data_IF_450947586887
#
_entry.id   IF_450947586887
#
_cell.length_a   1.000
_cell.length_b   1.000
_cell.length_c   1.000
_cell.angle_alpha   90.00
_cell.angle_beta   90.00
_cell.angle_gamma   90.00
#
_symmetry.space_group_name_H-M   'P 1'
#
loop_
_entity.id
_entity.type
_entity.pdbx_description
1 polymer ?
#
# COMPACT_ATOMS: atom_id res chain seq x y z
N UNK A 1 -38.12 -13.53 -31.63
CA UNK A 1 -36.70 -12.73 -31.60
C UNK A 1 -36.36 -11.73 -32.21
N UNK A 2 -36.69 -12.12 -33.66
CA UNK A 2 -36.74 -11.09 -34.59
C UNK A 2 -36.98 -9.61 -34.20
N UNK A 3 -38.37 -9.56 -34.39
CA UNK A 3 -39.54 -8.44 -33.73
C UNK A 3 -38.27 -7.57 -32.52
N UNK A 4 -37.80 -8.46 -31.42
CA UNK A 4 -37.59 -7.86 -30.43
C UNK A 4 -35.82 -7.11 -31.04
N UNK A 5 -35.27 -7.72 -31.52
CA UNK A 5 -34.12 -7.45 -32.64
C UNK A 5 -34.24 -6.07 -33.08
N UNK A 6 -35.28 -6.12 -34.13
CA UNK A 6 -35.76 -4.71 -34.85
C UNK A 6 -35.97 -3.53 -34.04
N UNK A 7 -36.32 -3.89 -33.06
CA UNK A 7 -36.96 -2.81 -31.86
C UNK A 7 -38.40 -2.26 -32.21
N UNK A 8 -39.50 -3.47 -32.72
CA UNK A 8 -40.62 -3.37 -32.81
C UNK A 8 -41.50 -3.56 -31.26
N UNK A 9 -40.63 -3.83 -30.52
CA UNK A 9 -41.22 -4.32 -29.24
C UNK A 9 -40.67 -3.14 -27.98
N UNK A 10 -41.29 -2.19 -27.40
CA UNK A 10 -40.51 -1.47 -26.18
C UNK A 10 -40.02 -2.31 -25.32
N UNK A 11 -39.41 -2.09 -24.08
CA UNK A 11 -38.73 -2.56 -23.05
C UNK A 11 -39.62 -2.65 -22.74
N UNK A 12 -39.44 -3.96 -21.68
CA UNK A 12 -40.65 -4.91 -20.83
C UNK A 12 -41.30 -5.63 -21.50
N UNK A 13 -41.85 -5.74 -22.85
CA UNK A 13 -43.04 -6.28 -23.81
C UNK A 13 -43.12 -7.81 -24.12
N UNK A 14 -41.65 -8.02 -24.30
CA UNK A 14 -41.04 -9.37 -24.54
C UNK A 14 -39.41 -9.53 -23.91
N UNK A 15 -39.35 -10.71 -23.57
CA UNK A 15 -38.47 -11.37 -23.65
C UNK A 15 -38.03 -12.91 -24.06
N UNK A 16 -36.66 -12.94 -24.39
CA UNK A 16 -36.33 -14.34 -25.00
C UNK A 16 -35.86 -15.02 -23.22
N UNK A 17 -36.77 -16.51 -23.31
CA UNK A 17 -36.44 -17.18 -22.44
C UNK A 17 -35.88 -18.57 -23.10
N UNK A 18 -34.68 -19.43 -22.51
CA UNK A 18 -34.07 -20.76 -22.64
C UNK A 18 -35.86 -21.43 -21.88
N UNK A 19 -35.75 -22.89 -22.82
CA UNK A 19 -37.08 -23.77 -22.47
C UNK A 19 -36.46 -24.87 -21.72
N UNK A 20 -36.64 -25.41 -20.67
CA UNK A 20 -35.80 -26.05 -19.76
C UNK A 20 -36.95 -26.73 -18.90
N UNK A 21 -37.09 -26.52 -17.59
CA UNK A 21 -37.85 -27.15 -16.79
C UNK A 21 -38.21 -26.11 -15.40
N UNK A 22 -39.48 -25.80 -15.69
CA UNK A 22 -40.89 -24.87 -14.73
C UNK A 22 -40.44 -25.39 -13.38
N UNK A 23 -40.72 -26.69 -13.14
CA UNK A 23 -40.62 -27.41 -11.76
C UNK A 23 -39.60 -27.34 -11.37
N UNK A 24 -37.95 -27.35 -11.98
CA UNK A 24 -36.46 -27.43 -11.32
C UNK A 24 -36.59 -27.21 -10.04
N UNK A 25 -36.08 -27.83 -9.07
CA UNK A 25 -36.01 -27.15 -7.29
C UNK A 25 -34.79 -25.75 -7.42
N UNK A 26 -34.16 -25.73 -9.14
CA UNK A 26 -32.86 -24.68 -9.15
C UNK A 26 -33.96 -23.32 -9.93
N UNK A 27 -33.70 -22.41 -8.86
CA UNK A 27 -34.88 -21.49 -10.12
C UNK A 27 -34.05 -21.15 -11.12
N UNK A 28 -32.62 -21.09 -11.42
CA UNK A 28 -31.98 -20.76 -12.41
C UNK A 28 -32.15 -21.69 -13.85
N UNK A 29 -32.70 -22.77 -13.32
CA UNK A 29 -33.20 -23.92 -14.20
C UNK A 29 -34.52 -23.70 -14.65
N UNK A 30 -35.27 -22.34 -14.07
CA UNK A 30 -37.19 -22.41 -14.42
C UNK A 30 -37.02 -21.28 -15.70
N UNK A 31 -36.47 -21.88 -16.63
CA UNK A 31 -36.77 -21.03 -17.83
C UNK A 31 -36.46 -19.66 -17.99
N UNK A 32 -34.83 -19.25 -17.74
CA UNK A 32 -34.63 -18.20 -17.49
C UNK A 32 -34.63 -17.60 -18.65
N UNK A 33 -34.15 -16.16 -18.39
CA UNK A 33 -34.44 -15.09 -19.57
C UNK A 33 -32.81 -15.37 -20.46
N UNK A 34 -33.07 -14.89 -21.47
CA UNK A 34 -31.28 -15.01 -22.55
C UNK A 34 -31.35 -13.43 -23.01
N UNK A 35 -31.90 -13.28 -23.98
CA UNK A 35 -32.46 -11.82 -24.19
C UNK A 35 -33.04 -11.08 -23.55
N UNK A 36 -32.67 -9.85 -22.52
CA UNK A 36 -33.69 -8.53 -22.97
C UNK A 36 -34.27 -7.45 -24.00
N UNK A 37 -35.03 -6.32 -23.54
CA UNK A 37 -35.06 -5.31 -24.73
C UNK A 37 -34.40 -4.19 -23.75
N UNK A 38 -33.64 -3.43 -24.47
CA UNK A 38 -33.18 -2.48 -23.87
C UNK A 38 -32.64 -1.43 -25.07
N UNK A 39 -33.51 -0.20 -24.78
CA UNK A 39 -32.90 0.93 -25.73
C UNK A 39 -32.26 2.22 -24.65
N UNK A 40 -30.98 1.60 -25.56
CA UNK A 40 -29.80 2.51 -24.67
C UNK A 40 -28.46 2.71 -25.39
N UNK A 41 -28.10 3.33 -25.74
CA UNK A 41 -26.84 3.70 -26.54
C UNK A 41 -25.58 2.83 -25.76
N UNK A 42 -24.94 2.60 -26.32
CA UNK A 42 -23.77 1.67 -25.84
C UNK A 42 -22.61 2.31 -26.60
N UNK A 43 -21.59 2.79 -25.73
CA UNK A 43 -20.58 3.48 -26.01
C UNK A 43 -19.74 3.37 -27.08
N UNK A 44 -19.40 1.73 -27.59
CA UNK A 44 -18.92 1.36 -28.73
C UNK A 44 -19.70 1.19 -30.16
N UNK A 45 -21.09 0.75 -29.77
CA UNK A 45 -21.89 0.73 -31.21
C UNK A 45 -22.84 1.68 -31.07
N UNK A 46 -23.10 2.39 -30.68
CA UNK A 46 -24.57 3.45 -30.37
C UNK A 46 -25.90 2.56 -30.26
N UNK A 47 -26.56 3.06 -30.98
CA UNK A 47 -28.01 2.28 -31.10
C UNK A 47 -28.43 1.26 -31.94
N UNK A 48 -26.93 0.46 -32.25
CA UNK A 48 -27.68 -0.63 -33.32
C UNK A 48 -27.99 -1.81 -32.65
N UNK A 49 -27.73 -2.28 -31.42
CA UNK A 49 -28.53 -2.97 -30.82
C UNK A 49 -29.83 -2.44 -29.86
N UNK A 50 -30.81 -3.61 -29.87
CA UNK A 50 -32.16 -2.98 -29.15
C UNK A 50 -32.49 -4.60 -28.21
N UNK A 51 -31.02 -5.30 -28.38
CA UNK A 51 -31.10 -6.29 -26.88
C UNK A 51 -30.51 -7.22 -26.42
N UNK A 52 -30.28 -6.96 -25.53
CA UNK A 52 -28.84 -7.84 -24.65
C UNK A 52 -29.02 -8.92 -23.84
N UNK A 53 -28.07 -9.83 -23.82
CA UNK A 53 -27.84 -10.81 -23.30
C UNK A 53 -27.82 -10.72 -22.05
N UNK A 54 -28.58 -11.38 -21.33
CA UNK A 54 -28.32 -11.86 -19.76
C UNK A 54 -27.00 -12.52 -19.57
N UNK A 55 -26.44 -12.11 -18.09
CA UNK A 55 -25.38 -12.63 -17.82
C UNK A 55 -24.78 -13.52 -17.71
N UNK A 56 -25.88 -14.29 -17.77
CA UNK A 56 -26.03 -16.49 -17.70
C UNK A 56 -26.23 -16.77 -18.72
N UNK A 57 -26.52 -16.00 -19.98
CA UNK A 57 -26.22 -16.60 -21.28
C UNK A 57 -24.63 -16.13 -22.24
N UNK A 58 -24.51 -14.74 -21.47
CA UNK A 58 -23.47 -14.11 -22.46
C UNK A 58 -22.08 -14.92 -21.77
N UNK A 59 -21.98 -15.25 -20.30
CA UNK A 59 -20.86 -15.39 -19.97
C UNK A 59 -19.82 -16.83 -20.71
N UNK A 60 -21.19 -17.87 -21.00
CA UNK A 60 -20.64 -19.21 -21.39
C UNK A 60 -19.99 -18.95 -23.12
N UNK A 61 -20.58 -18.26 -23.13
CA UNK A 61 -21.00 -18.24 -24.33
C UNK A 61 -19.59 -17.18 -25.34
N UNK A 62 -19.32 -16.44 -24.31
CA UNK A 62 -18.12 -15.53 -24.69
C UNK A 62 -16.62 -16.07 -24.44
N UNK A 63 -16.65 -17.07 -23.40
CA UNK A 63 -15.47 -17.88 -22.76
C UNK A 63 -15.68 -18.90 -24.06
N UNK A 64 -16.50 -19.65 -24.42
CA UNK A 64 -16.51 -20.69 -25.41
C UNK A 64 -15.55 -20.12 -26.75
N UNK A 65 -15.94 -18.67 -27.17
CA UNK A 65 -15.99 -17.97 -28.38
C UNK A 65 -14.26 -17.57 -28.19
N UNK A 66 -13.70 -17.33 -26.83
CA UNK A 66 -12.38 -16.83 -26.88
C UNK A 66 -11.75 -18.16 -26.57
N UNK A 67 -11.87 -19.39 -26.94
CA UNK A 67 -11.61 -20.51 -26.00
C UNK A 67 -10.79 -20.62 -24.81
N UNK A 68 -11.39 -20.11 -23.69
CA UNK A 68 -11.05 -19.86 -22.38
C UNK A 68 -11.63 -21.27 -22.18
N UNK A 69 -10.71 -21.79 -21.49
CA UNK A 69 -10.40 -23.64 -20.91
C UNK A 69 -11.53 -23.42 -19.10
N UNK A 70 -10.70 -22.06 -18.58
CA UNK A 70 -11.33 -22.09 -17.20
C UNK A 70 -12.10 -20.95 -16.87
N UNK A 71 -13.78 -20.97 -16.98
CA UNK A 71 -13.99 -19.66 -16.63
C UNK A 71 -14.46 -19.73 -15.13
N UNK A 72 -13.68 -18.31 -14.78
CA UNK A 72 -13.92 -18.31 -13.29
C UNK A 72 -14.65 -17.20 -13.05
N UNK A 73 -15.54 -17.21 -12.32
CA UNK A 73 -16.17 -16.98 -11.25
C UNK A 73 -16.35 -16.24 -9.70
N UNK A 74 -17.53 -15.30 -8.75
CA UNK A 74 -17.43 -15.68 -7.50
C UNK A 74 -18.27 -16.64 -7.46
N UNK A 75 -18.60 -16.94 -6.00
CA UNK A 75 -19.35 -18.06 -5.39
C UNK A 75 -20.73 -17.95 -5.25
N UNK A 76 -21.03 -16.90 -5.62
CA UNK A 76 -22.55 -16.63 -5.72
C UNK A 76 -23.25 -16.77 -6.82
N UNK A 77 -22.76 -17.58 -8.02
CA UNK A 77 -22.81 -17.87 -9.52
C UNK A 77 -22.90 -19.82 -9.22
N UNK A 78 -22.88 -20.19 -7.83
CA UNK A 78 -22.33 -21.68 -7.61
C UNK A 78 -23.88 -22.21 -8.36
N UNK A 79 -24.76 -21.68 -7.98
CA UNK A 79 -26.20 -22.36 -8.31
C UNK A 79 -26.50 -22.18 -9.66
N UNK A 80 -25.96 -20.97 -10.45
CA UNK A 80 -26.12 -20.53 -11.89
C UNK A 80 -25.53 -21.59 -13.24
N UNK A 81 -24.04 -22.67 -12.43
CA UNK A 81 -23.60 -23.67 -13.00
C UNK A 81 -24.12 -24.45 -13.79
N UNK A 82 -25.19 -25.23 -13.42
CA UNK A 82 -26.20 -26.11 -14.07
C UNK A 82 -26.94 -25.40 -15.58
N UNK A 83 -26.94 -23.89 -15.47
CA UNK A 83 -27.78 -23.25 -16.60
C UNK A 83 -26.44 -23.17 -17.87
N UNK A 84 -24.98 -22.69 -17.08
CA UNK A 84 -23.70 -22.63 -17.68
C UNK A 84 -23.91 -24.32 -18.80
N UNK A 85 -23.45 -25.03 -18.17
CA UNK A 85 -23.49 -26.52 -18.63
C UNK A 85 -24.46 -26.70 -20.14
N UNK A 86 -25.87 -26.13 -19.37
CA UNK A 86 -26.62 -26.77 -20.94
C UNK A 86 -26.80 -25.62 -21.77
N UNK A 87 -26.39 -24.53 -21.42
CA UNK A 87 -26.34 -23.32 -22.26
C UNK A 87 -24.69 -23.78 -23.61
N UNK A 88 -23.67 -24.22 -22.60
CA UNK A 88 -22.80 -24.92 -23.81
C UNK A 88 -23.18 -26.31 -24.45
N UNK A 89 -23.68 -27.03 -24.03
CA UNK A 89 -24.33 -28.03 -24.34
C UNK A 89 -25.28 -28.09 -25.32
N UNK A 90 -26.60 -26.83 -25.35
CA UNK A 90 -27.25 -26.30 -26.33
C UNK A 90 -26.23 -25.41 -27.35
N UNK A 91 -25.79 -24.91 -27.51
CA UNK A 91 -25.61 -24.05 -28.24
C UNK A 91 -23.96 -24.69 -29.09
N UNK A 92 -24.16 -25.03 -30.21
CA UNK A 92 -23.02 -25.42 -31.01
C UNK A 92 -21.59 -24.18 -31.15
N UNK A 93 -21.06 -24.04 -29.51
CA UNK A 93 -19.66 -23.64 -29.55
C UNK A 93 -18.50 -23.83 -29.78
N UNK A 94 -17.38 -23.29 -29.91
CA UNK A 94 -16.00 -23.75 -30.30
C UNK A 94 -15.19 -24.52 -29.55
N UNK A 95 -15.59 -23.91 -28.41
CA UNK A 95 -14.82 -24.95 -27.31
C UNK A 95 -16.14 -25.09 -26.20
N UNK A 96 -15.12 -26.39 -24.68
CA UNK A 96 -16.15 -26.15 -23.89
C UNK A 96 -15.51 -26.31 -22.60
N UNK A 97 -16.11 -24.58 -22.54
CA UNK A 97 -15.42 -23.82 -20.94
C UNK A 97 -15.91 -25.00 -19.77
N UNK A 98 -15.52 -24.57 -18.76
CA UNK A 98 -15.87 -25.09 -17.24
C UNK A 98 -15.84 -24.08 -16.16
N UNK A 99 -16.87 -23.81 -15.74
CA UNK A 99 -16.62 -22.66 -14.56
C UNK A 99 -16.69 -23.50 -13.29
N UNK A 100 -15.47 -22.01 -12.84
CA UNK A 100 -15.45 -22.73 -11.50
C UNK A 100 -15.18 -21.03 -10.56
N UNK A 101 -16.07 -21.27 -9.49
CA UNK A 101 -16.50 -20.42 -8.51
C UNK A 101 -15.50 -20.38 -7.30
N UNK A 102 -15.15 -19.18 -7.02
CA UNK A 102 -14.42 -19.14 -5.48
C UNK A 102 -14.68 -17.65 -4.71
N UNK A 103 -14.70 -17.73 -3.61
CA UNK A 103 -14.99 -16.76 -2.49
C UNK A 103 -14.68 -15.25 -2.92
N UNK A 104 -14.84 -14.58 -2.32
CA UNK A 104 -14.09 -13.04 -2.34
C UNK A 104 -12.97 -12.79 -1.45
N UNK A 105 -11.94 -12.03 -2.22
CA UNK A 105 -10.91 -11.60 -0.80
C UNK A 105 -11.20 -10.65 0.01
N UNK A 106 -11.66 -10.93 1.53
CA UNK A 106 -11.96 -10.00 1.79
C UNK A 106 -10.74 -9.40 3.08
N UNK A 107 -10.03 -8.58 3.10
CA UNK A 107 -8.66 -8.41 4.24
C UNK A 107 -9.72 -7.26 5.26
N UNK A 108 -9.22 -7.39 6.71
CA UNK A 108 -9.94 -6.69 7.67
C UNK A 108 -9.52 -5.32 7.12
N UNK A 109 -9.76 -4.30 8.39
CA UNK A 109 -9.54 -2.87 8.27
C UNK A 109 -9.92 -2.60 6.97
N UNK A 110 -10.45 -3.16 5.60
CA UNK A 110 -10.71 -2.54 4.18
C UNK A 110 -11.99 -2.97 3.57
N UNK A 111 -12.71 -1.93 2.90
CA UNK A 111 -13.43 -2.27 2.36
C UNK A 111 -13.26 -2.26 0.48
N UNK A 112 -14.13 -3.11 -0.06
CA UNK A 112 -13.80 -3.73 -1.47
C UNK A 112 -14.96 -3.26 -2.67
N UNK A 113 -16.62 -2.69 -1.44
CA UNK A 113 -17.20 -2.76 -2.15
C UNK A 113 -17.18 -1.19 -3.19
N UNK A 114 -17.59 -1.31 -4.10
CA UNK A 114 -17.31 -0.78 -5.30
C UNK A 114 -18.10 1.30 -4.84
N UNK A 115 -19.15 0.85 -4.37
CA UNK A 115 -20.48 1.61 -3.91
C UNK A 115 -19.84 2.59 -3.27
N UNK A 116 -19.50 1.98 -1.96
CA UNK A 116 -18.22 2.42 -0.78
C UNK A 116 -17.53 3.14 -1.05
N UNK A 117 -16.90 2.73 -1.73
CA UNK A 117 -15.44 3.41 -2.59
C UNK A 117 -15.87 4.78 -3.03
N UNK A 118 -16.73 4.43 -4.45
CA UNK A 118 -16.94 5.54 -4.26
C UNK A 118 -17.88 6.74 -3.72
N UNK A 119 -18.55 6.31 -2.72
CA UNK A 119 -18.91 7.40 -1.36
C UNK A 119 -17.83 8.17 -0.76
N UNK A 120 -16.42 7.62 -0.89
CA UNK A 120 -15.44 7.93 -0.30
C UNK A 120 -14.66 8.93 -1.34
N UNK A 121 -14.61 8.74 -2.37
CA UNK A 121 -14.14 9.32 -3.13
C UNK A 121 -15.06 11.39 -3.49
N UNK A 122 -16.31 10.87 -4.16
CA UNK A 122 -17.22 11.59 -3.57
C UNK A 122 -17.19 12.66 -2.56
N UNK A 123 -17.49 12.07 -1.48
CA UNK A 123 -17.49 12.59 0.01
C UNK A 123 -16.19 13.47 0.06
N UNK A 124 -15.24 13.27 -0.37
CA UNK A 124 -13.57 13.59 -0.50
C UNK A 124 -12.85 13.35 0.86
N UNK A 125 -13.28 12.30 1.13
CA UNK A 125 -12.62 11.65 2.61
C UNK A 125 -11.00 11.25 2.00
N UNK A 126 -10.81 10.97 0.77
CA UNK A 126 -9.76 10.26 0.40
C UNK A 126 -9.55 11.08 -1.38
N UNK A 127 -8.50 11.35 -1.40
CA UNK A 127 -8.24 12.47 -2.86
C UNK A 127 -8.91 11.94 -4.21
N UNK A 128 -8.85 10.52 -4.09
CA UNK A 128 -9.43 9.55 -5.42
C UNK A 128 -8.96 8.71 -5.28
N UNK A 129 -9.16 7.92 -6.78
CA UNK A 129 -9.47 6.55 -6.74
C UNK A 129 -7.73 5.64 -6.54
N UNK A 130 -6.93 6.07 -6.85
CA UNK A 130 -5.49 6.44 -6.68
C UNK A 130 -5.06 6.95 -4.99
N UNK A 131 -5.71 7.08 -4.55
CA UNK A 131 -5.37 7.74 -3.12
C UNK A 131 -4.50 6.80 -2.54
N UNK A 132 -3.23 6.50 -1.70
CA UNK A 132 -2.70 5.37 -1.23
C UNK A 132 -3.09 5.07 0.12
N UNK A 133 -4.52 4.81 0.34
CA UNK A 133 -5.19 4.50 1.57
C UNK A 133 -5.93 3.84 0.87
N UNK A 134 -6.32 3.51 -0.24
CA UNK A 134 -7.75 2.97 -0.96
C UNK A 134 -7.00 1.67 -1.41
N UNK A 135 -7.68 0.37 -1.78
CA UNK A 135 -7.50 -1.07 -2.15
C UNK A 135 -7.90 -1.16 -3.22
N UNK A 136 -7.48 -0.11 -4.15
CA UNK A 136 -7.72 -0.17 -5.72
C UNK A 136 -5.90 -0.59 -6.34
N UNK A 137 -5.96 -0.68 -7.04
CA UNK A 137 -4.43 -1.33 -7.75
C UNK A 137 -3.31 -0.09 -8.14
N UNK A 138 -4.24 0.80 -8.42
CA UNK A 138 -3.25 2.31 -8.84
C UNK A 138 -3.36 2.78 -7.38
N UNK A 139 -3.78 3.00 -6.33
CA UNK A 139 -4.02 3.20 -4.76
C UNK A 139 -2.89 2.41 -4.53
N UNK A 140 -2.86 1.44 -4.33
CA UNK A 140 -1.46 0.06 -4.07
C UNK A 140 -0.49 0.47 -4.51
N UNK A 141 -0.70 1.11 -6.07
CA UNK A 141 1.03 1.09 -6.72
C UNK A 141 1.37 2.12 -6.01
N UNK A 142 0.73 3.43 -5.88
CA UNK A 142 0.97 4.68 -5.47
C UNK A 142 1.53 4.52 -4.22
N UNK A 143 0.63 3.73 -3.37
CA UNK A 143 1.57 3.77 -1.68
C UNK A 143 3.29 2.79 -2.03
N UNK A 144 3.52 2.58 -3.11
CA UNK A 144 4.51 1.75 -3.46
C UNK A 144 4.15 0.54 -3.20
N UNK A 145 3.29 -0.48 -3.03
CA UNK A 145 3.22 -2.00 -3.00
C UNK A 145 3.73 -2.91 -4.41
N UNK A 146 4.51 -3.28 -3.86
CA UNK A 146 5.45 -4.32 -4.99
C UNK A 146 4.48 -5.06 -5.50
N UNK A 147 4.24 -5.25 -7.51
CA UNK A 147 3.66 -6.87 -7.85
C UNK A 147 4.31 -7.83 -7.11
N UNK A 148 5.00 -8.35 -6.90
CA UNK A 148 5.49 -9.33 -6.44
C UNK A 148 5.42 -9.82 -4.74
N UNK A 149 5.31 -8.87 -3.85
CA UNK A 149 4.19 -8.75 -2.68
C UNK A 149 2.64 -8.89 -2.60
N UNK A 150 2.49 -8.50 -3.56
CA UNK A 150 0.80 -8.74 -3.76
C UNK A 150 0.33 -10.09 -4.32
N UNK A 151 1.41 -10.77 -5.56
CA UNK A 151 1.46 -11.99 -6.07
C UNK A 151 1.67 -12.91 -4.83
N UNK A 152 2.27 -13.01 -3.98
CA UNK A 152 2.94 -13.28 -3.07
C UNK A 152 1.55 -13.80 -1.97
N UNK A 153 1.28 -12.76 -1.43
CA UNK A 153 0.29 -12.63 -0.70
C UNK A 153 -1.15 -13.14 -1.43
N UNK A 154 -1.38 -13.15 -2.45
CA UNK A 154 -2.33 -13.89 -2.89
C UNK A 154 -2.08 -15.35 -3.15
N UNK A 155 -0.99 -15.58 -3.02
CA UNK A 155 -0.53 -17.21 -3.11
C UNK A 155 -0.20 -17.59 -1.69
N UNK A 156 -0.14 -17.00 -0.86
CA UNK A 156 -0.18 -17.43 0.57
C UNK A 156 -2.07 -17.85 1.10
N UNK A 157 -3.14 -16.67 0.31
CA UNK A 157 -4.21 -16.83 0.79
C UNK A 157 -4.73 -18.32 0.21
N UNK A 158 -4.28 -18.36 -1.02
CA UNK A 158 -5.55 -19.14 -1.97
C UNK A 158 -6.26 -19.14 -2.06
N UNK A 159 -6.88 -20.07 -3.41
CA UNK A 159 -8.77 -19.71 -3.53
C UNK A 159 -9.38 -20.75 -3.11
N UNK A 160 -10.13 -20.18 -2.16
CA UNK A 160 -10.96 -20.69 -1.26
C UNK A 160 -12.96 -20.83 -2.30
N UNK A 161 -13.26 -21.52 -1.33
CA UNK A 161 -14.75 -21.87 -1.24
C UNK A 161 -15.94 -21.28 0.01
N UNK A 162 -14.70 -20.56 0.56
CA UNK A 162 -15.43 -20.57 2.28
C UNK A 162 -15.85 -19.38 2.11
N UNK A 163 -17.32 -19.10 2.22
CA UNK A 163 -17.60 -17.87 2.27
C UNK A 163 -17.80 -17.01 3.78
N UNK A 164 -17.45 -15.48 3.34
CA UNK A 164 -16.85 -14.88 4.78
C UNK A 164 -15.74 -15.26 5.14
N UNK A 165 -14.80 -15.67 4.90
CA UNK A 165 -13.29 -15.48 5.29
C UNK A 165 -12.91 -14.31 5.44
N UNK A 166 -11.90 -13.62 6.54
CA UNK A 166 -11.45 -12.55 6.77
C UNK A 166 -9.88 -12.60 6.47
N UNK A 167 -8.98 -12.35 6.23
CA UNK A 167 -7.31 -12.01 5.99
C UNK A 167 -6.91 -11.06 7.06
N UNK A 168 -6.21 -11.09 7.97
CA UNK A 168 -5.40 -10.61 8.53
C UNK A 168 -4.28 -9.59 7.01
N UNK A 169 -4.92 -8.12 7.60
CA UNK A 169 -3.98 -7.23 6.32
C UNK A 169 -2.54 -7.11 6.87
N UNK A 170 -1.83 -7.36 7.69
CA UNK A 170 -1.03 -8.15 8.67
C UNK A 170 0.34 -8.86 7.69
N UNK A 171 -0.62 -10.05 7.16
CA UNK A 171 -0.26 -10.75 5.83
C UNK A 171 0.14 -10.61 4.64
N UNK A 172 -0.70 -9.27 4.87
CA UNK A 172 -0.43 -8.09 2.75
C UNK A 172 1.25 -7.49 3.52
N UNK A 173 0.67 -6.86 5.17
CA UNK A 173 2.02 -5.81 4.88
C UNK A 173 3.96 -6.68 5.29
N UNK A 174 3.61 -8.12 5.45
CA UNK A 174 4.56 -9.04 5.73
C UNK A 174 5.43 -9.35 4.24
N UNK A 175 4.45 -9.40 3.46
CA UNK A 175 4.48 -10.19 1.70
C UNK A 175 4.98 -8.74 1.55
N UNK A 176 4.64 -7.49 1.37
CA UNK A 176 5.14 -6.41 0.80
C UNK A 176 6.88 -6.36 1.33
N UNK A 177 6.38 -5.96 2.62
CA UNK A 177 7.60 -6.06 3.35
C UNK A 177 8.79 -6.91 2.51
N UNK A 178 8.89 -8.36 2.83
CA UNK A 178 9.44 -9.41 2.04
C UNK A 178 10.49 -8.86 0.75
N UNK A 179 9.26 -8.51 0.13
CA UNK A 179 9.59 -8.14 -0.92
C UNK A 179 10.58 -6.75 -1.35
N UNK A 180 10.43 -5.86 -0.37
CA UNK A 180 11.13 -4.36 -0.16
C UNK A 180 12.56 -4.99 0.39
N UNK A 181 12.78 -5.97 1.42
CA UNK A 181 14.10 -6.00 1.91
C UNK A 181 15.62 -6.09 1.07
N UNK A 182 15.33 -6.76 -0.29
CA UNK A 182 16.30 -6.67 -0.68
C UNK A 182 16.07 -5.66 -2.15
N UNK A 183 15.08 -5.24 -2.53
CA UNK A 183 15.14 -4.33 -3.45
C UNK A 183 14.77 -2.95 -3.36
N UNK A 184 14.86 -2.37 -1.74
CA UNK A 184 14.59 -1.19 -1.31
C UNK A 184 16.00 -0.79 -1.17
N UNK A 185 16.55 0.08 -2.15
CA UNK A 185 17.89 1.41 -1.31
C UNK A 185 17.84 1.91 0.07
N UNK A 186 18.75 1.48 0.44
CA UNK A 186 18.69 2.21 2.21
C UNK A 186 19.08 4.17 2.08
N UNK A 187 18.41 4.54 2.68
CA UNK A 187 19.19 6.37 2.81
C UNK A 187 18.81 6.37 3.95
N UNK A 188 19.04 8.05 4.97
CA UNK A 188 18.52 8.42 5.68
C UNK A 188 17.40 10.20 5.94
N UNK A 189 16.53 10.29 6.77
CA UNK A 189 15.48 11.25 6.55
C UNK A 189 15.58 10.92 7.82
N UNK A 190 14.82 12.23 8.37
CA UNK A 190 14.78 12.61 9.67
C UNK A 190 13.20 13.10 9.26
N UNK A 191 12.42 12.68 10.06
CA UNK A 191 11.02 12.74 10.11
C UNK A 191 10.36 14.36 11.09
N UNK A 192 11.12 14.55 11.94
CA UNK A 192 11.24 15.14 13.25
C UNK A 192 11.91 15.96 13.80
N UNK A 193 12.61 16.95 12.90
CA UNK A 193 14.29 17.47 12.89
C UNK A 193 14.30 18.13 14.13
N UNK A 194 15.23 17.79 14.94
CA UNK A 194 16.49 18.62 16.40
C UNK A 194 17.36 18.58 16.20
N UNK A 195 17.99 19.69 16.23
CA UNK A 195 19.01 20.17 15.61
C UNK A 195 20.12 19.94 16.89
N UNK A 196 21.56 18.99 16.09
CA UNK A 196 22.65 19.20 17.28
C UNK A 196 23.56 19.41 16.20
N UNK A 197 24.67 20.08 17.13
CA UNK A 197 25.85 20.67 16.65
C UNK A 197 26.84 20.27 17.67
N UNK A 198 28.05 19.48 16.66
CA UNK A 198 29.19 19.19 17.08
C UNK A 198 30.10 20.34 17.35
N UNK A 199 30.50 19.74 18.58
CA UNK A 199 31.51 20.86 19.39
C UNK A 199 33.18 20.70 19.08
N UNK A 200 33.35 19.48 18.30
CA UNK A 200 34.69 19.36 18.49
C UNK A 200 35.12 18.45 17.00
N UNK A 201 34.20 18.47 15.53
CA UNK A 201 34.33 17.97 14.65
C UNK A 201 35.23 18.68 13.96
N UNK A 202 36.67 18.28 13.45
CA UNK A 202 37.68 19.38 12.85
C UNK A 202 37.56 19.64 11.65
N UNK A 203 36.44 19.49 10.83
CA UNK A 203 36.03 19.49 9.64
C UNK A 203 34.63 19.48 9.04
N UNK A 204 34.37 19.34 8.16
CA UNK A 204 33.23 18.67 7.60
C UNK A 204 33.70 17.76 6.45
N UNK A 205 33.15 16.54 6.56
CA UNK A 205 33.60 15.50 5.58
C UNK A 205 32.52 14.31 4.95
N UNK A 206 33.02 13.69 4.06
CA UNK A 206 32.05 13.07 3.04
C UNK A 206 32.07 11.79 3.42
N UNK A 207 31.11 11.02 4.16
CA UNK A 207 31.00 9.42 4.20
C UNK A 207 30.85 8.34 3.10
N UNK A 208 31.13 7.40 2.69
CA UNK A 208 30.83 6.54 1.54
C UNK A 208 30.34 4.98 2.11
N UNK A 209 28.69 4.88 1.70
CA UNK A 209 28.49 3.34 2.46
C UNK A 209 27.78 3.42 1.43
N UNK A 210 27.56 1.31 1.43
CA UNK A 210 27.04 0.90 0.43
C UNK A 210 24.89 1.31 0.81
N UNK A 211 24.73 1.57 -0.69
CA UNK A 211 23.10 1.63 -0.39
C UNK A 211 21.99 0.28 0.18
N UNK A 212 22.94 -0.59 -0.15
CA UNK A 212 22.45 -2.15 0.83
C UNK A 212 22.87 -2.57 1.80
N UNK A 213 22.95 -3.25 2.47
CA UNK A 213 24.09 -4.07 3.49
C UNK A 213 24.24 -5.54 2.99
N UNK A 214 23.10 -6.21 2.37
CA UNK A 214 23.31 -7.32 1.28
C UNK A 214 23.51 -7.49 -0.10
N UNK A 215 22.97 -6.42 -1.10
CA UNK A 215 22.76 -6.73 -2.19
C UNK A 215 23.60 -5.17 -2.56
N UNK A 216 24.08 -5.80 -3.94
CA UNK A 216 24.88 -4.64 -4.93
C UNK A 216 24.33 -3.81 -5.61
N UNK A 217 23.69 -2.49 -4.64
CA UNK A 217 23.60 -1.20 -5.35
C UNK A 217 24.02 -0.02 -5.29
N UNK A 218 25.12 -0.04 -5.55
CA UNK A 218 26.28 0.86 -5.34
C UNK A 218 26.20 1.59 -4.22
N UNK A 219 26.90 2.69 -4.17
CA UNK A 219 27.38 3.51 -3.22
C UNK A 219 26.83 4.97 -2.58
N UNK A 220 26.61 5.79 -1.99
CA UNK A 220 26.25 6.99 -1.47
C UNK A 220 27.05 7.33 -0.80
N UNK A 221 27.33 9.36 -1.11
CA UNK A 221 28.04 9.87 0.11
C UNK A 221 26.51 10.52 0.77
N UNK A 222 27.33 10.30 2.09
CA UNK A 222 26.56 11.23 3.57
C UNK A 222 27.67 12.27 4.22
N UNK A 223 27.19 13.43 3.75
CA UNK A 223 28.18 14.17 4.01
C UNK A 223 27.81 14.81 5.76
N UNK A 224 29.07 14.30 6.54
CA UNK A 224 29.07 14.72 8.16
C UNK A 224 29.83 16.35 7.99
N UNK A 225 28.83 16.88 8.73
CA UNK A 225 28.43 18.18 8.96
C UNK A 225 28.68 18.88 10.86
N UNK A 226 28.93 20.16 10.69
CA UNK A 226 29.19 20.42 12.14
C UNK A 226 28.01 20.23 12.90
N UNK A 227 26.81 20.90 11.90
CA UNK A 227 25.05 20.77 12.40
C UNK A 227 24.19 19.48 11.96
N UNK A 228 23.62 19.07 12.09
CA UNK A 228 23.17 17.46 12.34
C UNK A 228 21.59 17.93 12.51
N UNK A 229 20.49 17.24 11.89
CA UNK A 229 19.38 16.72 12.69
C UNK A 229 19.55 15.37 12.94
N UNK A 230 19.14 15.12 13.77
CA UNK A 230 18.40 13.84 14.46
C UNK A 230 16.65 13.93 14.80
N UNK A 231 15.89 12.37 14.57
CA UNK A 231 15.01 12.15 15.23
C UNK A 231 14.30 12.81 16.49
N UNK A 232 13.67 13.75 16.95
CA UNK A 232 13.41 14.17 18.40
C UNK A 232 12.57 13.28 19.18
N UNK A 233 12.48 12.15 18.58
CA UNK A 233 12.12 10.66 19.27
C UNK A 233 13.14 9.97 19.52
N UNK A 234 15.04 10.15 18.97
CA UNK A 234 15.65 9.90 19.78
C UNK A 234 16.48 10.55 20.30
N UNK A 235 15.71 11.69 21.25
CA UNK A 235 16.32 12.33 22.45
C UNK A 235 15.46 12.39 23.35
N UNK A 236 15.18 11.99 24.56
CA UNK A 236 14.70 12.27 26.32
C UNK A 236 15.03 12.88 27.23
N UNK A 237 14.97 14.19 27.94
CA UNK A 237 15.44 14.90 28.97
C UNK A 237 15.32 13.58 30.17
N UNK A 238 14.43 12.86 30.11
CA UNK A 238 13.38 11.91 31.00
C UNK A 238 13.05 11.00 30.81
N UNK A 239 14.09 10.02 30.59
CA UNK A 239 14.16 8.93 29.45
C UNK A 239 13.38 7.40 30.36
N UNK A 240 12.23 7.41 29.57
CA UNK A 240 11.57 5.86 30.26
C UNK A 240 12.62 4.90 30.63
N UNK A 241 12.54 3.83 31.59
CA UNK A 241 13.15 2.51 31.89
C UNK A 241 13.64 1.99 30.31
N UNK A 242 15.20 1.89 29.88
CA UNK A 242 15.04 1.05 28.90
C UNK A 242 14.80 1.84 27.50
N UNK A 243 15.38 3.04 27.67
CA UNK A 243 15.62 4.13 26.76
C UNK A 243 17.27 3.98 26.31
N UNK A 244 17.35 3.84 24.94
CA UNK A 244 18.50 3.34 24.94
C UNK A 244 19.24 4.41 22.99
N UNK A 245 19.03 5.25 23.79
CA UNK A 245 19.46 6.39 22.86
C UNK A 245 19.82 7.27 23.36
N UNK A 246 19.79 9.26 23.01
CA UNK A 246 20.57 10.04 23.64
C UNK A 246 19.59 10.64 24.29
N UNK A 247 20.07 10.86 25.70
CA UNK A 247 20.61 11.28 26.82
C UNK A 247 20.90 12.50 27.30
N UNK A 248 20.16 13.78 28.06
CA UNK A 248 21.81 14.93 28.92
C UNK A 248 22.77 13.91 29.34
N UNK A 249 24.18 14.36 29.20
CA UNK A 249 25.57 13.77 29.18
C UNK A 249 25.90 12.35 29.11
N UNK A 250 24.21 11.41 27.94
CA UNK A 250 24.53 10.17 27.58
C UNK A 250 25.26 10.12 26.56
N UNK A 251 25.61 8.97 25.81
CA UNK A 251 26.40 8.63 24.54
C UNK A 251 25.32 7.70 23.98
N UNK A 252 25.61 8.05 22.22
CA UNK A 252 25.02 7.35 20.94
C UNK A 252 25.67 7.46 20.27
N UNK A 253 25.55 6.43 19.16
CA UNK A 253 26.29 5.91 18.10
C UNK A 253 25.58 6.87 16.76
N UNK A 254 26.19 7.89 16.19
CA UNK A 254 25.49 8.30 15.05
C UNK A 254 25.48 6.95 13.82
N UNK A 255 24.61 6.61 13.01
CA UNK A 255 24.61 5.56 12.09
C UNK A 255 26.03 6.00 11.04
N UNK A 256 26.77 4.73 10.70
CA UNK A 256 27.73 4.88 9.60
C UNK A 256 28.90 6.29 10.64
N UNK A 257 28.98 6.74 11.30
CA UNK A 257 29.94 7.86 12.23
C UNK A 257 30.40 7.33 13.05
N UNK A 258 30.57 8.46 14.08
CA UNK A 258 30.90 8.08 15.67
C UNK A 258 30.21 8.53 16.77
N UNK A 259 30.72 7.63 17.78
CA UNK A 259 30.43 8.38 18.98
C UNK A 259 29.89 9.47 19.17
N UNK A 260 28.72 9.84 19.59
CA UNK A 260 28.43 10.96 20.06
C UNK A 260 27.96 11.36 21.57
N UNK A 261 28.77 12.08 22.45
CA UNK A 261 28.02 12.54 23.38
C UNK A 261 27.09 13.53 23.69
N UNK A 262 25.87 13.38 24.24
CA UNK A 262 25.30 14.93 24.97
C UNK A 262 26.08 16.10 25.60
N UNK A 263 26.72 17.02 25.42
CA UNK A 263 27.51 17.86 26.89
C UNK A 263 25.99 19.03 26.94
N UNK A 264 25.55 19.80 26.11
CA UNK A 264 24.63 20.71 26.69
C UNK A 264 23.12 20.71 26.20
N UNK A 265 22.09 20.79 26.35
CA UNK A 265 21.08 20.78 26.41
C UNK A 265 20.38 22.29 26.34
N UNK A 266 19.83 22.99 24.57
CA UNK A 266 19.67 24.39 24.44
C UNK A 266 18.01 24.25 24.36
N UNK A 267 17.36 25.26 25.31
CA UNK A 267 15.96 25.39 25.02
C UNK A 267 15.59 26.71 24.84
N UNK A 268 14.46 26.68 24.24
CA UNK A 268 13.62 28.15 23.77
C UNK A 268 12.75 28.60 24.86
N UNK A 269 12.43 29.82 24.74
CA UNK A 269 11.96 30.56 26.07
C UNK A 269 10.33 29.66 26.99
N UNK A 270 9.84 28.57 25.80
CA UNK A 270 8.82 27.83 26.24
C UNK A 270 8.87 26.52 27.18
N UNK A 271 10.48 26.53 26.99
CA UNK A 271 11.16 25.45 27.90
C UNK A 271 11.39 24.45 27.06
N UNK A 272 10.96 24.46 25.52
CA UNK A 272 10.92 23.41 24.78
C UNK A 272 12.34 23.14 24.37
N UNK A 273 13.03 21.73 23.61
CA UNK A 273 14.30 21.64 23.55
C UNK A 273 14.68 21.67 22.39
N UNK A 274 15.71 22.62 21.39
CA UNK A 274 15.93 23.01 20.48
C UNK A 274 16.88 22.83 19.90
N UNK A 275 18.12 22.50 20.52
CA UNK A 275 19.12 22.45 20.24
C UNK A 275 20.24 21.71 21.12
N UNK A 276 20.89 20.51 20.54
CA UNK A 276 22.34 19.90 21.49
C UNK A 276 23.16 20.15 21.35
N UNK A 277 24.14 20.31 21.70
CA UNK A 277 25.68 20.72 21.69
C UNK A 277 26.23 19.59 22.09
N UNK A 278 26.90 18.41 21.29
CA UNK A 278 27.48 17.63 21.85
C UNK A 278 28.90 16.99 21.16
N UNK A 279 29.90 16.62 21.72
CA UNK A 279 31.33 16.67 21.29
C UNK A 279 31.33 14.76 20.75
N UNK A 280 31.96 14.50 19.72
CA UNK A 280 32.55 13.49 19.21
C UNK A 280 33.26 12.39 19.83
N UNK A 281 33.36 11.25 19.77
CA UNK A 281 34.36 10.43 20.41
C UNK A 281 35.32 10.27 19.00
N UNK A 282 36.44 10.78 18.71
CA UNK A 282 37.37 10.83 17.01
C UNK A 282 38.08 9.52 16.87
N UNK A 283 38.22 8.60 18.16
CA UNK A 283 38.34 7.12 17.53
C UNK A 283 37.59 6.48 17.59
N UNK A 284 36.29 6.57 17.56
CA UNK A 284 35.44 5.40 16.80
C UNK A 284 34.58 6.15 16.06
N UNK A 285 34.91 6.12 14.44
CA UNK A 285 34.53 5.80 13.09
C UNK A 285 34.81 5.18 12.76
N UNK A 286 33.59 4.19 12.10
CA UNK A 286 33.60 3.20 11.82
C UNK A 286 33.98 1.58 12.50
N UNK A 287 34.28 2.00 13.99
CA UNK A 287 34.62 0.92 15.13
C UNK A 287 33.52 1.43 16.26
N UNK A 288 33.72 0.37 17.54
CA UNK A 288 33.21 0.55 18.81
C UNK A 288 34.43 1.25 19.29
N UNK A 289 33.85 1.80 20.53
CA UNK A 289 34.93 2.49 21.75
C UNK A 289 35.39 1.32 22.53
N UNK A 290 36.90 1.36 22.97
CA UNK A 290 37.74 0.48 23.37
C UNK A 290 37.08 0.99 24.88
N UNK A 291 37.33 -0.19 25.80
CA UNK A 291 36.88 -0.19 27.51
C UNK A 291 35.47 -0.04 27.59
N UNK A 292 34.41 0.51 26.61
CA UNK A 292 33.17 0.53 26.94
C UNK A 292 31.94 0.47 25.76
N UNK A 293 30.44 0.19 26.07
CA UNK A 293 29.70 -0.54 25.50
C UNK A 293 28.98 0.79 24.83
N UNK A 294 28.79 1.26 23.94
CA UNK A 294 27.68 2.18 23.34
C UNK A 294 26.48 1.65 22.90
N UNK A 295 25.33 1.64 23.50
CA UNK A 295 23.90 1.42 23.78
C UNK A 295 22.95 2.52 22.54
N UNK A 296 22.57 1.78 21.54
CA UNK A 296 21.59 2.42 20.30
C UNK A 296 22.27 3.31 19.41
N UNK A 297 21.71 2.85 18.07
CA UNK A 297 22.14 3.75 17.02
C UNK A 297 21.57 4.58 16.69
N UNK A 298 21.19 5.99 16.19
CA UNK A 298 20.51 7.39 16.04
C UNK A 298 21.07 7.51 14.64
N UNK A 299 20.11 8.00 13.53
CA UNK A 299 20.20 7.92 11.90
C UNK A 299 19.82 9.57 12.27
N UNK A 300 20.61 10.16 11.04
CA UNK A 300 20.63 11.74 11.46
C UNK A 300 21.01 11.76 9.77
N UNK A 301 21.13 13.70 9.30
CA UNK A 301 21.15 14.03 8.22
C UNK A 301 21.85 15.54 8.31
N UNK A 302 22.75 16.35 7.88
CA UNK A 302 23.14 17.04 8.06
C UNK A 302 22.27 18.16 7.36
N UNK A 303 22.50 19.43 8.56
CA UNK A 303 21.70 20.78 8.95
C UNK A 303 21.85 21.59 7.38
N UNK A 304 22.95 21.44 6.92
CA UNK A 304 23.67 22.49 6.02
C UNK A 304 23.25 21.74 4.36
N UNK A 305 23.65 20.42 4.51
CA UNK A 305 23.08 19.35 3.18
C UNK A 305 22.40 19.04 2.87
N UNK A 306 21.72 18.71 3.96
CA UNK A 306 20.29 17.84 3.71
C UNK A 306 18.80 18.94 3.25
N UNK A 307 18.36 18.14 2.66
CA UNK A 307 17.35 18.59 1.57
C UNK A 307 15.79 18.53 2.40
N UNK A 308 15.00 19.63 2.30
CA UNK A 308 13.63 19.63 2.54
C UNK A 308 12.87 18.14 2.34
N UNK A 309 11.84 17.75 2.73
CA UNK A 309 10.80 17.03 1.74
C UNK A 309 9.72 16.78 2.40
N UNK A 310 8.74 16.56 1.82
CA UNK A 310 7.19 16.22 2.29
C UNK A 310 7.29 14.85 2.49
N UNK A 311 6.99 14.40 3.63
CA UNK A 311 6.77 13.00 4.14
C UNK A 311 4.94 12.66 4.42
N UNK A 312 4.41 11.64 3.57
CA UNK A 312 2.95 11.44 4.10
C UNK A 312 3.12 10.17 4.11
N UNK A 313 2.79 10.34 6.14
CA UNK A 313 2.96 8.94 6.61
C UNK A 313 1.24 8.79 6.36
N UNK A 314 0.87 7.36 5.86
CA UNK A 314 0.02 6.57 5.55
C UNK A 314 -0.22 6.02 6.93
N UNK A 315 -2.22 5.83 7.27
CA UNK A 315 -1.86 4.43 8.31
C UNK A 315 -3.44 3.67 7.59
N UNK A 316 -3.98 2.99 8.09
CA UNK A 316 -5.11 1.74 7.71
C UNK A 316 -6.14 3.60 7.55
N UNK A 317 -7.00 3.48 6.60
CA UNK A 317 -8.45 4.08 6.31
C UNK A 317 -9.33 4.22 7.36
N UNK A 318 -9.34 2.97 8.10
CA UNK A 318 -10.59 2.87 9.02
C UNK A 318 -10.23 2.56 10.59
N UNK A 319 -10.67 2.58 11.72
CA UNK A 319 -10.53 1.89 12.77
C UNK A 319 -10.62 1.05 12.91
N UNK A 320 -11.67 0.05 12.71
CA UNK A 320 -11.99 -1.05 12.76
C UNK A 320 -11.93 -2.18 12.03
N UNK A 321 -11.54 -3.07 12.63
CA UNK A 321 -11.34 -4.41 12.04
C UNK A 321 -12.48 -4.67 10.65
N UNK A 322 -13.54 -4.73 10.91
CA UNK A 322 -14.68 -4.64 10.38
C UNK A 322 -15.41 -3.47 9.72
N UNK A 323 -14.91 -2.46 8.87
CA UNK A 323 -15.36 -1.33 8.49
C UNK A 323 -16.81 -1.20 8.28
N UNK A 324 -17.27 -1.94 8.16
CA UNK A 324 -19.21 -1.90 8.17
C UNK A 324 -19.90 -2.27 8.89
N UNK A 325 -19.37 -1.80 10.67
CA UNK A 325 -19.92 -2.06 11.38
C UNK A 325 -20.91 -1.52 12.12
N UNK A 326 -21.57 -1.30 12.32
CA UNK A 326 -22.95 -0.15 12.59
C UNK A 326 -23.33 -0.11 11.70
N UNK A 327 -24.27 1.53 11.42
CA UNK A 327 -24.75 1.98 10.65
C UNK A 327 -24.37 2.21 9.81
N UNK A 328 -23.30 3.45 9.84
CA UNK A 328 -23.16 4.05 8.75
C UNK A 328 -21.65 3.72 8.65
N UNK A 329 -20.69 3.08 7.25
CA UNK A 329 -19.19 2.82 7.64
C UNK A 329 -18.35 3.75 7.86
N UNK A 330 -18.71 5.08 7.21
CA UNK A 330 -17.60 6.70 7.64
C UNK A 330 -17.72 7.22 8.95
N UNK A 331 -18.39 6.55 9.76
CA UNK A 331 -17.95 7.13 11.25
C UNK A 331 -16.99 5.97 11.97
N UNK A 332 -16.36 5.06 11.10
CA UNK A 332 -15.60 4.42 11.40
C UNK A 332 -13.66 4.54 10.51
N UNK A 333 -13.92 5.66 9.61
CA UNK A 333 -12.95 6.35 9.28
C UNK A 333 -12.25 7.02 10.29
N UNK A 334 -10.29 6.61 9.67
CA UNK A 334 -9.71 6.99 10.92
C UNK A 334 -9.27 8.21 10.43
N UNK A 335 -9.77 9.33 11.71
CA UNK A 335 -8.89 10.97 11.73
C UNK A 335 -7.46 11.24 11.04
N UNK A 336 -6.76 10.23 11.56
CA UNK A 336 -5.40 10.13 11.51
C UNK A 336 -4.65 9.61 10.42
N UNK A 337 -5.63 9.14 9.41
CA UNK A 337 -4.89 8.07 8.46
C UNK A 337 -3.58 8.26 7.51
N UNK A 338 -3.54 9.55 7.57
CA UNK A 338 -2.90 10.46 6.96
C UNK A 338 -2.35 11.59 7.73
N UNK A 339 -0.78 11.52 8.24
CA UNK A 339 -0.51 12.44 8.18
C UNK A 339 1.01 13.06 7.55
N UNK A 340 0.92 14.43 7.32
CA UNK A 340 1.99 15.04 6.29
C UNK A 340 2.98 15.78 7.61
N UNK A 341 4.51 15.36 7.15
CA UNK A 341 5.27 16.28 8.05
C UNK A 341 6.81 16.77 6.63
N UNK A 342 7.03 17.49 7.49
CA UNK A 342 8.21 18.44 6.97
C UNK A 342 9.53 17.44 7.38
N UNK A 343 10.04 16.87 6.29
CA UNK A 343 11.34 16.10 6.28
C UNK A 343 12.88 16.66 6.38
N UNK A 344 14.00 15.95 6.26
CA UNK A 344 14.86 16.55 5.76
C UNK A 344 15.91 15.26 5.48
N UNK A 345 15.96 15.14 4.21
CA UNK A 345 16.75 13.56 3.71
C UNK A 345 18.37 14.06 3.46
N UNK A 346 18.77 13.15 2.86
CA UNK A 346 19.94 13.16 3.46
C UNK A 346 20.14 12.97 1.12
N UNK A 347 21.13 13.97 0.70
CA UNK A 347 21.26 14.78 -0.61
C UNK A 347 21.27 13.33 -1.39
N UNK A 348 21.61 12.44 -1.64
CA UNK A 348 21.41 11.30 -1.87
C UNK A 348 20.24 10.63 -2.30
N UNK A 349 19.33 11.23 -1.54
CA UNK A 349 17.31 10.90 -2.39
C UNK A 349 17.03 11.58 -3.19
N UNK A 350 17.70 12.77 -3.42
CA UNK A 350 17.67 13.92 -4.49
C UNK A 350 17.42 13.27 -5.43
N UNK A 351 18.34 12.40 -6.04
CA UNK A 351 18.15 11.79 -7.36
C UNK A 351 17.24 10.94 -7.34
N UNK A 352 16.11 9.95 -6.96
CA UNK A 352 14.89 9.59 -6.46
C UNK A 352 14.11 10.13 -7.72
N UNK A 353 13.61 8.85 -8.95
CA UNK A 353 12.32 9.06 -10.01
C UNK A 353 11.12 8.45 -9.01
N UNK A 354 10.29 9.45 -9.59
CA UNK A 354 8.51 8.73 -9.41
C UNK A 354 8.64 7.78 -9.35
N UNK A 355 8.16 6.61 -8.60
CA UNK A 355 8.03 5.33 -8.06
C UNK A 355 9.42 4.47 -7.49
N UNK A 356 10.24 4.93 -7.20
CA UNK A 356 11.73 4.46 -6.41
C UNK A 356 11.55 4.39 -4.79
N UNK A 357 11.82 3.04 -4.77
CA UNK A 357 11.28 2.70 -3.32
C UNK A 357 13.30 2.84 -2.57
N UNK A 358 12.55 3.05 -1.44
CA UNK A 358 13.85 3.65 -0.24
C UNK A 358 13.07 2.59 1.06
N UNK A 359 14.07 1.93 1.90
CA UNK A 359 14.13 2.12 3.44
C UNK A 359 14.78 3.22 3.83
N UNK A 360 13.80 4.33 4.50
CA UNK A 360 14.76 5.09 5.19
C UNK A 360 14.87 4.63 7.15
N UNK A 361 16.25 4.64 7.05
CA UNK A 361 17.00 3.63 8.16
C UNK A 361 16.07 3.83 9.48
N UNK A 362 15.57 3.22 9.82
CA UNK A 362 15.01 2.71 11.22
C UNK A 362 13.70 3.43 11.32
N UNK A 363 13.37 3.97 10.09
CA UNK A 363 11.59 4.89 10.13
C UNK A 363 10.40 3.20 9.47
N UNK A 364 11.03 3.04 8.24
CA UNK A 364 10.13 2.13 7.30
C UNK A 364 10.71 2.32 5.74
N UNK A 365 9.99 1.69 5.05
CA UNK A 365 9.76 1.90 3.73
C UNK A 365 9.19 3.26 3.09
N UNK A 366 9.79 3.78 2.16
CA UNK A 366 8.79 4.56 1.29
C UNK A 366 9.45 4.52 -0.02
N UNK A 367 8.53 5.60 -0.84
CA UNK A 367 8.26 5.58 -2.14
C UNK A 367 8.28 6.63 -2.47
N UNK A 368 9.13 7.63 -3.65
CA UNK A 368 9.21 8.43 -4.26
C UNK A 368 7.34 8.92 -4.81
N UNK A 369 6.60 10.00 -4.90
CA UNK A 369 5.43 10.21 -4.84
C UNK A 369 5.28 9.94 -6.33
N UNK A 370 4.76 9.09 -6.97
CA UNK A 370 4.26 8.89 -8.36
C UNK A 370 3.74 10.30 -9.20
N UNK A 371 3.04 11.28 -8.83
CA UNK A 371 2.79 12.38 -9.04
C UNK A 371 3.52 13.57 -8.74
N UNK A 372 3.29 14.40 -7.44
CA UNK A 372 4.03 15.02 -6.43
C UNK A 372 5.36 14.89 -6.43
N UNK A 373 6.19 14.35 -6.63
CA UNK A 373 7.68 13.79 -6.68
C UNK A 373 8.30 14.79 -7.65
N UNK A 374 9.46 15.58 -7.51
CA UNK A 374 10.74 16.05 -8.10
C UNK A 374 11.65 15.81 -7.53
N UNK A 375 12.97 16.37 -8.26
CA UNK A 375 14.30 16.68 -7.52
C UNK A 375 13.83 18.12 -7.00
N UNK A 376 13.30 18.96 -7.47
CA UNK A 376 12.80 20.34 -6.47
C UNK A 376 12.24 20.21 -5.21
N UNK A 377 11.20 19.26 -5.23
CA UNK A 377 10.01 19.11 -4.45
C UNK A 377 9.90 17.63 -4.62
N UNK A 378 10.70 16.91 -3.44
CA UNK A 378 11.03 15.96 -2.73
C UNK A 378 9.52 15.72 -1.90
N UNK A 379 8.95 14.26 -2.55
CA UNK A 379 7.36 14.11 -1.87
C UNK A 379 7.75 12.62 -1.71
N UNK A 380 7.82 11.88 -0.30
CA UNK A 380 7.79 11.04 -0.25
C UNK A 380 6.21 9.66 0.94
N UNK A 381 5.66 8.82 0.41
CA UNK A 381 4.83 7.90 0.78
C UNK A 381 5.96 6.91 1.72
N UNK A 382 5.18 6.82 2.82
CA UNK A 382 5.27 5.87 3.60
C UNK A 382 4.80 4.44 2.94
N UNK A 383 5.45 3.26 2.70
CA UNK A 383 4.97 2.53 2.37
C UNK A 383 4.03 1.47 3.43
N UNK A 384 5.41 1.26 4.34
CA UNK A 384 5.20 0.37 5.55
C UNK A 384 6.40 0.87 6.75
N UNK A 385 6.28 0.30 8.26
CA UNK A 385 7.04 0.09 8.99
C UNK A 385 8.24 -0.88 8.91
N UNK A 386 8.93 -0.20 9.62
CA UNK A 386 9.97 -1.68 9.44
C UNK A 386 9.61 -2.91 10.68
N UNK A 387 8.60 -3.33 11.65
CA UNK A 387 8.34 -4.18 12.62
C UNK A 387 7.10 -4.38 11.79
N UNK A 388 7.43 -6.03 11.94
CA UNK A 388 6.38 -6.81 11.49
C UNK A 388 5.17 -7.05 12.60
N UNK A 389 4.26 -7.16 12.51
CA UNK A 389 2.89 -7.23 13.38
C UNK A 389 2.37 -9.17 13.14
N UNK A 390 2.69 -9.38 11.83
CA UNK A 390 2.67 -10.81 10.87
C UNK A 390 3.41 -12.26 11.83
N UNK A 391 2.72 -12.80 12.52
CA UNK A 391 3.62 -13.95 12.58
C UNK A 391 2.98 -15.18 12.28
N UNK A 392 3.96 -15.77 10.44
CA UNK A 392 3.79 -16.50 9.52
C UNK A 392 3.83 -18.19 10.95
N UNK A 393 2.54 -18.89 10.90
CA UNK A 393 2.24 -20.18 12.19
C UNK A 393 2.14 -20.29 12.98
N UNK A 394 1.25 -19.24 13.33
CA UNK A 394 0.26 -19.13 14.61
C UNK A 394 -1.20 -19.35 13.96
#
# INVERSE_FOLDING_TARGET
FEKMRCGEYAEGQAVLRAKIDMTSPNVHMRDPILYRILHSEHHQTGDKWKIYPMYDYAHPLSDAIEGVTHSLCTLEFQDHRPFYDWVIAKVKSPSVPRQYESSRLNVDYTITSKRKLRKLVEGGFVQGWDDPRMPTVVGMRRRGFTPEGLRDFCQRVGVSKVDGSIVDVAMLEYCIRQSLENTAARGMAVLNPLKVTLTNLPADMDLTHSRHPNVDMGERVIPLTTELFIDRKDFEEEPPKGFKRLIPGGEVRLRHAYVIKCDEVIKDENGEVVELKCSIDPETLGKNPEGRKVKGVIHWVSATKGIPAEVRIYDRLFTESDPEVGDDFLENLNPESLKVVQAVIEPALVQAQPEDRFQFEREGYFVADQYDHSSEKPVFNRILDLKDSFKPGK
#
